data_IF_898450300588
#
_entry.id   IF_898450300588
#
_cell.length_a   1.000
_cell.length_b   1.000
_cell.length_c   1.000
_cell.angle_alpha   90.00
_cell.angle_beta   90.00
_cell.angle_gamma   90.00
#
_symmetry.space_group_name_H-M   'P 1'
#
loop_
_entity.id
_entity.type
_entity.pdbx_description
1 polymer ?
#
# COMPACT_ATOMS: atom_id res chain seq x y z
N UNK A 1 60.08 -19.19 18.78
CA UNK A 1 58.55 -19.02 19.12
C UNK A 1 58.02 -17.77 18.52
N UNK A 2 56.82 -18.03 17.43
CA UNK A 2 56.40 -17.14 16.63
C UNK A 2 55.12 -17.05 16.76
N UNK A 3 53.84 -15.94 17.44
CA UNK A 3 52.52 -15.88 17.71
C UNK A 3 51.80 -15.35 15.99
N UNK A 4 50.95 -16.50 15.91
CA UNK A 4 50.04 -16.03 15.14
C UNK A 4 48.70 -15.17 15.29
N UNK A 5 48.45 -14.00 14.63
CA UNK A 5 47.49 -13.03 14.94
C UNK A 5 46.14 -13.76 14.85
N UNK A 6 45.22 -14.02 15.53
CA UNK A 6 43.60 -14.74 15.49
C UNK A 6 42.84 -13.62 14.62
N UNK A 7 42.76 -13.94 13.36
CA UNK A 7 41.16 -13.32 12.55
C UNK A 7 40.34 -13.14 13.64
N UNK A 8 39.90 -11.75 13.69
CA UNK A 8 38.22 -11.31 14.26
C UNK A 8 37.53 -11.48 13.48
N UNK A 9 36.63 -12.54 13.86
CA UNK A 9 35.04 -12.79 13.78
C UNK A 9 33.66 -12.24 13.83
N UNK A 10 34.00 -10.49 13.20
CA UNK A 10 33.07 -9.73 13.78
C UNK A 10 32.28 -9.24 12.17
N UNK A 11 33.09 -9.22 11.28
CA UNK A 11 32.10 -8.96 9.77
C UNK A 11 30.88 -9.86 9.38
N UNK A 12 30.79 -10.64 9.57
CA UNK A 12 29.17 -11.62 9.25
C UNK A 12 27.89 -11.22 9.71
N UNK A 13 27.89 -10.86 11.31
CA UNK A 13 27.20 -10.59 12.17
C UNK A 13 26.08 -9.33 11.47
N UNK A 14 27.42 -7.79 11.17
CA UNK A 14 26.92 -6.80 10.26
C UNK A 14 25.85 -7.06 9.34
N UNK A 15 26.46 -7.84 8.09
CA UNK A 15 25.87 -8.09 7.05
C UNK A 15 24.21 -8.46 6.74
N UNK A 16 24.06 -9.36 8.46
CA UNK A 16 22.67 -9.81 8.49
C UNK A 16 21.76 -8.94 8.74
N UNK A 17 22.18 -7.74 9.68
CA UNK A 17 21.71 -6.83 10.56
C UNK A 17 20.65 -5.24 9.25
N UNK A 18 21.62 -5.74 8.26
CA UNK A 18 21.43 -4.82 7.49
C UNK A 18 19.96 -5.40 6.25
N UNK A 19 20.30 -6.26 6.36
CA UNK A 19 19.31 -6.95 5.56
C UNK A 19 17.75 -7.60 6.15
N UNK A 20 17.29 -6.68 7.61
CA UNK A 20 16.21 -6.71 8.10
C UNK A 20 15.67 -5.72 8.10
N UNK A 21 16.61 -4.29 7.97
CA UNK A 21 16.02 -3.02 7.81
C UNK A 21 15.58 -2.37 6.72
N UNK A 22 15.07 -3.49 5.66
CA UNK A 22 14.52 -3.08 4.28
C UNK A 22 13.82 -2.29 3.96
N UNK A 23 13.77 -1.17 4.43
CA UNK A 23 13.03 0.18 4.07
C UNK A 23 14.35 1.34 3.60
N UNK A 24 14.89 0.94 2.32
CA UNK A 24 15.61 2.00 1.68
C UNK A 24 14.77 3.56 1.71
N UNK A 25 15.26 4.40 2.43
CA UNK A 25 15.31 6.06 1.78
C UNK A 25 15.44 5.97 0.66
N UNK A 26 14.59 6.59 -0.17
CA UNK A 26 14.66 6.92 -1.88
C UNK A 26 13.92 8.49 -1.77
N UNK A 27 14.71 9.41 -2.32
CA UNK A 27 15.06 10.60 -2.59
C UNK A 27 13.49 10.58 -3.53
N UNK A 28 13.55 12.00 -3.53
CA UNK A 28 12.12 12.55 -4.51
C UNK A 28 12.83 12.22 -6.51
N UNK A 29 12.17 10.98 -6.58
CA UNK A 29 12.75 11.08 -8.00
C UNK A 29 11.74 11.06 -8.84
N UNK A 30 11.00 12.07 -9.89
CA UNK A 30 9.93 12.00 -10.66
C UNK A 30 9.96 10.77 -11.15
N UNK A 31 9.26 10.06 -11.01
CA UNK A 31 8.74 9.05 -11.78
C UNK A 31 8.07 9.42 -13.10
N UNK A 32 9.17 8.81 -14.18
CA UNK A 32 8.54 8.43 -15.63
C UNK A 32 7.40 7.52 -15.46
N UNK A 33 6.65 7.53 -15.80
CA UNK A 33 5.56 6.72 -15.67
C UNK A 33 3.91 7.44 -15.31
N UNK A 34 2.80 5.88 -15.32
CA UNK A 34 1.61 6.58 -15.46
C UNK A 34 1.39 7.37 -13.98
N UNK A 35 1.85 7.13 -13.08
CA UNK A 35 2.15 8.04 -11.78
C UNK A 35 2.57 9.40 -11.73
N UNK A 36 1.53 10.23 -10.81
CA UNK A 36 1.73 11.80 -11.31
C UNK A 36 1.52 12.15 -9.48
N UNK A 37 2.65 13.27 -9.12
CA UNK A 37 2.53 14.04 -7.95
C UNK A 37 1.63 15.62 -8.21
N UNK A 38 0.82 15.72 -9.07
CA UNK A 38 0.48 16.74 -9.28
C UNK A 38 -0.54 17.45 -8.81
N UNK A 39 -0.75 17.09 -7.51
CA UNK A 39 -0.88 17.78 -6.33
C UNK A 39 0.06 18.27 -5.19
N UNK A 40 1.13 18.58 -5.90
CA UNK A 40 2.20 18.96 -4.75
C UNK A 40 2.55 18.20 -3.28
N UNK A 41 2.00 17.17 -3.30
CA UNK A 41 2.01 16.45 -2.14
C UNK A 41 3.27 16.71 -1.15
N UNK A 42 3.48 17.03 -0.23
CA UNK A 42 4.71 16.93 0.77
C UNK A 42 5.15 15.62 1.35
N UNK A 43 3.94 14.18 1.17
CA UNK A 43 3.74 13.04 1.73
C UNK A 43 4.74 12.56 0.88
N UNK A 44 6.44 11.72 1.14
CA UNK A 44 7.36 10.39 0.33
C UNK A 44 6.18 9.73 -0.46
N UNK A 45 6.40 9.17 -1.30
CA UNK A 45 6.30 8.53 -2.04
C UNK A 45 4.30 8.37 -3.27
N UNK A 46 4.11 10.10 -2.58
CA UNK A 46 3.01 10.18 -3.05
C UNK A 46 2.70 9.99 -3.89
N UNK A 47 1.77 9.05 -4.43
CA UNK A 47 1.07 9.39 -6.48
C UNK A 47 -0.16 9.37 -6.71
N UNK A 48 -0.79 10.18 -7.58
CA UNK A 48 -1.94 9.77 -7.71
C UNK A 48 -1.90 8.73 -8.94
N UNK A 49 -2.48 7.41 -8.09
CA UNK A 49 -2.57 6.31 -9.28
C UNK A 49 -3.80 6.25 -9.60
N UNK A 50 -4.87 6.84 -9.95
CA UNK A 50 -5.81 7.15 -10.83
C UNK A 50 -6.61 8.48 -10.57
N UNK A 51 -7.22 9.19 -11.05
CA UNK A 51 -7.08 10.43 -10.88
C UNK A 51 -8.66 10.51 -9.99
N UNK A 52 -9.03 10.99 -9.42
CA UNK A 52 -10.26 11.19 -8.18
C UNK A 52 -10.59 9.50 -7.39
N UNK A 53 -9.82 8.68 -7.68
CA UNK A 53 -10.18 7.06 -7.08
C UNK A 53 -9.01 6.86 -6.20
N UNK A 54 -7.65 6.68 -6.45
CA UNK A 54 -6.54 5.91 -5.93
C UNK A 54 -5.07 6.96 -6.06
N UNK A 55 -4.95 6.91 -4.67
CA UNK A 55 -3.33 7.43 -4.32
C UNK A 55 -2.94 6.84 -3.65
N UNK A 56 -1.56 6.31 -3.58
CA UNK A 56 -0.94 6.19 -2.76
C UNK A 56 0.32 7.06 -2.38
N UNK A 57 0.96 6.70 -0.88
CA UNK A 57 1.68 7.22 -0.15
C UNK A 57 2.96 6.16 0.97
N UNK A 58 4.08 6.48 1.56
CA UNK A 58 4.34 6.21 2.67
C UNK A 58 3.00 6.50 4.37
N UNK A 59 3.66 5.41 5.15
CA UNK A 59 2.46 6.17 6.36
C UNK A 59 2.47 7.52 6.65
N UNK A 60 1.34 8.22 6.73
CA UNK A 60 1.21 9.38 6.88
C UNK A 60 1.39 10.16 8.36
N UNK A 61 2.18 11.16 8.56
CA UNK A 61 2.23 11.36 9.97
C UNK A 61 0.61 12.54 10.15
N UNK A 62 0.80 13.19 11.24
CA UNK A 62 -0.15 13.67 11.39
C UNK A 62 -0.54 15.19 10.55
N UNK A 63 0.73 15.61 10.18
CA UNK A 63 0.81 16.68 9.54
C UNK A 63 0.30 16.42 8.26
N UNK A 64 0.80 15.18 7.73
CA UNK A 64 -0.10 14.72 6.11
C UNK A 64 -1.28 14.16 6.47
N UNK A 65 -1.79 13.99 7.38
CA UNK A 65 -2.97 13.37 7.75
C UNK A 65 -3.93 14.78 7.52
N UNK A 66 -3.02 16.22 8.40
CA UNK A 66 -3.84 17.60 7.64
C UNK A 66 -3.82 17.97 6.49
N UNK A 67 -2.87 17.18 5.54
CA UNK A 67 -2.57 18.17 3.93
C UNK A 67 -4.18 16.92 3.31
N UNK A 68 -3.86 15.79 3.62
CA UNK A 68 -5.28 14.29 2.70
C UNK A 68 -6.29 15.00 3.41
N UNK A 69 -6.54 15.37 4.68
CA UNK A 69 -8.45 15.91 4.94
C UNK A 69 -8.25 17.24 3.59
N UNK A 70 -7.41 17.72 3.51
CA UNK A 70 -7.73 19.56 2.65
C UNK A 70 -7.88 19.15 1.19
N UNK A 71 -7.70 17.63 1.18
CA UNK A 71 -7.47 17.63 -0.25
C UNK A 71 -8.47 16.35 -0.59
N UNK A 72 -9.60 16.44 0.41
CA UNK A 72 -10.65 15.54 0.43
C UNK A 72 -10.77 14.05 0.38
N UNK A 73 -9.83 13.53 1.12
CA UNK A 73 -9.01 12.33 0.95
C UNK A 73 -10.44 10.93 1.49
N UNK A 74 -10.86 10.85 1.22
CA UNK A 74 -12.31 9.73 1.36
C UNK A 74 -12.09 8.57 2.55
N UNK A 75 -11.08 7.82 2.03
CA UNK A 75 -10.73 6.38 2.47
C UNK A 75 -9.14 6.41 2.66
N UNK A 76 -8.86 6.04 4.11
CA UNK A 76 -7.56 5.28 3.79
C UNK A 76 -7.91 3.58 4.40
N UNK A 77 -6.31 3.03 3.42
CA UNK A 77 -6.21 2.00 3.78
C UNK A 77 -4.89 1.94 3.93
N UNK A 78 -4.56 1.48 5.75
CA UNK A 78 -3.28 1.01 5.84
C UNK A 78 -2.95 0.08 6.04
N UNK A 79 -1.50 -0.40 5.29
CA UNK A 79 -1.46 -2.07 4.92
C UNK A 79 -0.64 -2.88 5.79
N UNK A 80 -0.39 -1.56 6.84
CA UNK A 80 1.01 -2.10 8.03
C UNK A 80 0.24 -1.32 9.60
N UNK A 81 0.61 -0.14 9.42
CA UNK A 81 0.64 0.65 10.38
C UNK A 81 -0.69 1.26 10.88
N UNK A 82 -1.41 1.39 12.20
CA UNK A 82 -2.30 1.91 12.79
C UNK A 82 -2.02 3.38 12.22
N UNK A 83 -2.90 3.98 11.27
CA UNK A 83 -2.48 5.69 11.25
C UNK A 83 -3.92 6.38 11.69
N UNK A 84 -5.26 5.88 12.47
CA UNK A 84 -6.14 6.53 12.30
C UNK A 84 -5.99 7.93 13.71
N UNK A 85 -5.18 7.35 13.96
CA UNK A 85 -4.89 8.53 15.31
C UNK A 85 -4.51 10.06 14.97
N UNK A 86 -3.41 9.81 13.79
CA UNK A 86 -3.18 10.82 13.15
C UNK A 86 -4.13 11.73 12.28
N UNK A 87 -4.77 10.87 11.42
CA UNK A 87 -6.44 11.77 11.38
C UNK A 87 -7.29 11.94 12.08
N UNK A 88 -7.39 11.02 13.37
CA UNK A 88 -8.30 12.27 14.55
C UNK A 88 -8.33 13.33 14.96
N UNK A 89 -6.80 13.45 14.96
CA UNK A 89 -5.90 14.48 15.11
C UNK A 89 -5.76 15.85 14.34
N UNK A 90 -6.20 15.52 13.26
CA UNK A 90 -6.34 16.54 12.10
C UNK A 90 -7.78 16.58 11.83
N UNK A 91 -8.90 16.22 12.03
CA UNK A 91 -9.97 16.20 12.41
C UNK A 91 -10.52 17.11 13.25
N UNK A 92 -9.94 17.04 14.58
CA UNK A 92 -10.12 17.82 15.54
C UNK A 92 -9.83 19.64 15.66
N UNK A 93 -9.74 19.60 14.22
CA UNK A 93 -10.21 21.23 13.66
C UNK A 93 -11.64 21.76 13.18
N UNK A 94 -12.40 22.68 13.61
CA UNK A 94 -13.65 22.60 13.92
C UNK A 94 -14.19 22.76 12.01
N UNK A 95 -13.15 23.28 10.87
CA UNK A 95 -13.48 23.42 9.65
C UNK A 95 -13.82 21.91 8.71
N UNK A 96 -13.25 20.88 9.20
CA UNK A 96 -13.42 19.71 8.87
C UNK A 96 -15.13 18.93 8.70
N UNK A 97 -15.39 19.22 7.85
CA UNK A 97 -16.92 18.45 7.46
C UNK A 97 -16.85 17.11 6.76
N UNK A 98 -15.45 16.02 6.85
CA UNK A 98 -15.67 14.93 6.01
C UNK A 98 -15.31 13.69 7.58
N UNK A 99 -16.14 12.97 7.31
CA UNK A 99 -15.82 11.65 8.27
C UNK A 99 -15.09 10.91 6.72
N UNK A 100 -13.60 10.49 7.25
CA UNK A 100 -12.76 9.41 6.87
C UNK A 100 -12.86 8.13 6.89
N UNK A 101 -12.66 7.12 6.45
CA UNK A 101 -13.22 5.66 6.31
C UNK A 101 -11.57 5.48 6.77
N UNK A 102 -11.59 4.08 7.50
CA UNK A 102 -10.20 3.73 8.18
C UNK A 102 -10.47 1.99 7.73
N UNK A 103 -9.10 2.01 7.32
CA UNK A 103 -9.16 0.31 6.50
C UNK A 103 -7.80 -0.22 7.54
N UNK A 104 -7.20 -0.92 8.33
CA UNK A 104 -6.30 -1.60 8.59
C UNK A 104 -5.96 -3.19 7.96
N UNK A 105 -5.29 -3.65 7.24
CA UNK A 105 -5.03 -4.33 6.34
C UNK A 105 -3.22 -4.84 6.46
N UNK A 106 -3.33 -5.67 8.03
CA UNK A 106 -2.16 -5.87 8.15
C UNK A 106 -1.66 -7.17 7.56
N UNK A 107 -0.58 -7.81 8.15
CA UNK A 107 -0.76 -9.38 7.99
C UNK A 107 0.41 -9.37 6.53
N UNK A 108 0.97 -8.85 5.59
CA UNK A 108 1.15 -8.87 4.70
C UNK A 108 2.83 -8.70 4.74
N UNK A 109 3.12 -10.02 4.67
CA UNK A 109 5.16 -9.82 4.80
C UNK A 109 5.78 -10.31 3.13
N UNK A 110 7.02 -9.54 3.20
CA UNK A 110 7.52 -10.66 2.41
C UNK A 110 7.81 -11.94 1.86
N UNK A 111 7.55 -12.56 2.44
CA UNK A 111 7.14 -14.25 2.82
C UNK A 111 5.77 -14.57 1.58
N UNK A 112 4.90 -13.52 2.35
CA UNK A 112 3.45 -14.00 1.46
C UNK A 112 3.65 -13.47 -0.23
N UNK A 113 4.62 -12.02 -0.36
CA UNK A 113 5.18 -12.18 -1.42
C UNK A 113 5.46 -13.02 -2.67
N UNK A 114 6.35 -13.99 -1.55
CA UNK A 114 7.20 -14.93 -2.78
C UNK A 114 6.61 -16.44 -2.20
N UNK A 115 5.57 -16.84 -1.54
CA UNK A 115 4.87 -18.39 -1.29
C UNK A 115 3.51 -17.48 -2.29
N UNK A 116 3.33 -16.39 -2.46
CA UNK A 116 1.74 -15.93 -2.79
C UNK A 116 0.58 -16.55 -1.65
N UNK A 117 0.67 -16.75 -0.85
CA UNK A 117 -0.14 -17.41 0.49
C UNK A 117 -0.82 -16.05 1.00
N UNK A 118 -2.38 -16.26 0.99
CA UNK A 118 -2.97 -15.77 1.19
C UNK A 118 -2.85 -14.03 0.42
N UNK A 119 -2.02 -13.98 -0.39
CA UNK A 119 -1.55 -12.37 -0.93
C UNK A 119 -2.43 -12.52 -2.04
N UNK A 120 -3.39 -13.19 -2.84
CA UNK A 120 -4.25 -12.90 -3.63
C UNK A 120 -5.54 -12.53 -2.56
N UNK A 121 -6.11 -12.99 -1.41
CA UNK A 121 -7.31 -12.54 -1.07
C UNK A 121 -6.94 -11.05 -0.54
N UNK A 122 -5.47 -11.00 0.11
CA UNK A 122 -5.41 -9.32 0.36
C UNK A 122 -5.16 -8.59 -0.58
N UNK A 123 -4.83 -8.97 -1.73
CA UNK A 123 -4.51 -8.45 -2.89
C UNK A 123 -6.72 -7.83 -3.04
N UNK A 124 -7.50 -8.83 -3.38
CA UNK A 124 -8.53 -8.84 -3.83
C UNK A 124 -9.42 -8.14 -2.82
N UNK A 125 -9.15 -8.04 -1.33
CA UNK A 125 -10.03 -7.23 -0.48
C UNK A 125 -9.89 -5.89 -0.45
N UNK A 126 -8.48 -5.63 -0.34
CA UNK A 126 -7.73 -4.19 -0.60
C UNK A 126 -8.59 -3.59 -2.12
N UNK A 127 -8.72 -4.35 -3.11
CA UNK A 127 -9.15 -3.71 -4.38
C UNK A 127 -10.65 -3.70 -4.22
N UNK A 128 -11.47 -4.39 -3.49
CA UNK A 128 -13.09 -4.14 -2.90
C UNK A 128 -13.13 -3.43 -2.34
N UNK A 129 -12.25 -2.86 -1.75
CA UNK A 129 -12.56 -1.65 -1.12
C UNK A 129 -11.90 -0.39 -1.60
N UNK A 130 -10.89 -0.92 -2.62
CA UNK A 130 -10.85 1.06 -3.20
C UNK A 130 -11.72 0.98 -4.43
N UNK A 131 -12.65 -0.17 -4.94
CA UNK A 131 -13.97 0.10 -5.56
C UNK A 131 -14.95 0.07 -4.95
N UNK A 132 -15.22 -0.17 -3.79
CA UNK A 132 -16.96 0.54 -2.71
C UNK A 132 -16.36 1.73 -2.04
N UNK A 133 -15.55 2.25 -1.42
CA UNK A 133 -15.16 3.11 -0.91
C UNK A 133 -15.45 4.23 -1.33
N UNK A 134 -15.80 5.44 -0.20
CA UNK A 134 -15.24 7.10 -0.65
C UNK A 134 -14.30 7.10 -0.99
N UNK A 135 -14.26 8.24 -2.17
CA UNK A 135 -13.21 8.40 -3.00
C UNK A 135 -12.65 9.83 -2.43
N UNK A 136 -11.25 10.25 -2.93
CA UNK A 136 -9.98 9.67 -3.25
C UNK A 136 -9.60 8.57 -1.66
N UNK A 137 -9.34 6.87 -2.20
CA UNK A 137 -9.11 6.16 -1.59
C UNK A 137 -7.27 6.57 -1.42
N UNK A 138 -6.89 6.69 -0.57
CA UNK A 138 -5.23 6.59 -0.21
C UNK A 138 -4.89 5.27 0.42
N UNK A 139 -3.80 4.25 -0.29
CA UNK A 139 -3.43 2.95 0.42
C UNK A 139 -2.04 3.55 0.71
N UNK A 140 -1.34 2.93 1.77
CA UNK A 140 0.05 3.43 2.55
C UNK A 140 0.29 2.51 3.24
N UNK A 141 1.78 1.91 3.40
CA UNK A 141 2.57 0.87 4.56
C UNK A 141 3.89 1.62 4.84
N UNK A 142 5.16 1.51 5.73
CA UNK A 142 5.70 1.97 6.10
C UNK A 142 6.08 3.70 5.41
N UNK A 143 7.03 2.90 3.97
CA UNK A 143 7.52 3.61 2.70
C UNK A 143 7.10 3.68 1.90
N UNK A 144 5.35 3.24 1.90
CA UNK A 144 4.56 3.37 0.27
C UNK A 144 5.10 2.55 -0.70
N UNK A 145 6.33 2.14 -0.23
CA UNK A 145 7.03 1.47 -1.32
C UNK A 145 5.97 -0.04 -2.07
N UNK A 146 6.68 -0.91 -0.94
CA UNK A 146 6.85 -2.17 -1.32
C UNK A 146 5.01 -2.95 -1.57
N UNK A 147 4.37 -3.25 0.12
CA UNK A 147 3.01 -3.51 -0.08
C UNK A 147 2.28 -2.79 -1.20
N UNK A 148 2.40 -1.09 -0.89
CA UNK A 148 1.66 -0.26 -1.81
C UNK A 148 1.80 -0.24 -2.83
N UNK A 149 3.18 -0.71 -3.28
CA UNK A 149 3.62 -0.87 -4.72
C UNK A 149 2.67 -2.09 -4.93
N UNK A 150 2.50 -3.23 -4.63
CA UNK A 150 2.00 -4.63 -5.28
C UNK A 150 0.47 -4.20 -5.49
N UNK A 151 -0.49 -3.77 -4.34
CA UNK A 151 -1.54 -3.45 -4.63
C UNK A 151 -2.08 -1.87 -5.62
N UNK A 152 -0.68 -0.85 -5.73
CA UNK A 152 -1.10 -0.13 -7.03
C UNK A 152 -0.48 -1.06 -8.42
N UNK A 153 -0.16 -1.68 -8.30
CA UNK A 153 0.24 -2.65 -9.62
C UNK A 153 -0.86 -3.69 -10.01
N UNK A 154 -1.12 -4.44 -8.79
CA UNK A 154 -2.31 -5.20 -9.26
C UNK A 154 -3.93 -4.10 -9.60
N UNK A 155 -4.11 -3.19 -8.62
CA UNK A 155 -5.05 -2.57 -9.51
C UNK A 155 -4.91 -1.73 -10.86
N UNK A 156 -3.74 -1.49 -11.50
CA UNK A 156 -3.46 -1.05 -12.79
C UNK A 156 -3.69 -2.60 -13.62
N UNK A 157 -3.38 -3.68 -13.18
CA UNK A 157 -3.63 -4.94 -14.12
C UNK A 157 -5.01 -5.32 -14.19
N UNK A 158 -5.35 -5.62 -13.08
CA UNK A 158 -6.69 -6.16 -12.18
C UNK A 158 -7.67 -5.24 -13.18
N UNK A 159 -7.55 -4.16 -12.76
CA UNK A 159 -9.00 -3.49 -12.48
C UNK A 159 -8.94 -2.50 -14.16
N UNK A 160 -7.63 -1.72 -14.29
CA UNK A 160 -7.44 -1.15 -15.12
C UNK A 160 -7.45 -1.72 -16.45
N UNK A 161 -6.96 -2.70 -16.16
CA UNK A 161 -6.57 -3.57 -17.75
C UNK A 161 -4.92 -2.77 -18.30
N UNK A 162 -4.27 -2.28 -17.29
CA UNK A 162 -2.72 -2.33 -17.87
C UNK A 162 -2.25 -3.90 -18.12
N UNK A 163 -1.06 -3.55 -18.67
CA UNK A 163 -0.09 -4.38 -18.91
C UNK A 163 0.72 -4.70 -17.63
N UNK A 164 0.76 -6.13 -17.46
CA UNK A 164 1.94 -6.25 -16.56
C UNK A 164 3.64 -5.89 -16.74
N UNK A 165 3.77 -5.87 -17.22
CA UNK A 165 4.99 -5.24 -18.32
C UNK A 165 4.95 -3.63 -17.95
N UNK A 166 3.90 -2.38 -18.26
CA UNK A 166 4.06 -1.31 -17.46
C UNK A 166 3.70 -1.03 -15.90
N UNK A 167 2.60 -2.15 -15.52
CA UNK A 167 2.17 -1.67 -14.19
C UNK A 167 3.71 -2.00 -13.26
N UNK A 168 4.96 -2.99 -13.90
CA UNK A 168 6.03 -3.20 -13.16
C UNK A 168 6.91 -2.32 -13.36
N UNK A 169 7.30 -1.29 -14.67
CA UNK A 169 8.00 -0.73 -14.65
C UNK A 169 7.49 0.98 -13.69
N UNK A 170 6.19 1.07 -13.56
CA UNK A 170 5.74 1.87 -12.61
C UNK A 170 6.21 1.61 -11.24
N UNK A 171 5.98 -0.04 -10.89
CA UNK A 171 6.87 -0.20 -9.62
C UNK A 171 8.19 -0.37 -9.30
N UNK A 172 8.72 -0.61 -10.28
CA UNK A 172 10.22 -0.59 -10.03
C UNK A 172 10.87 1.08 -10.06
N UNK A 173 10.09 2.08 -10.62
CA UNK A 173 10.60 3.37 -10.19
C UNK A 173 10.25 3.67 -8.97
N UNK A 174 9.81 2.98 -7.85
CA UNK A 174 9.83 3.12 -6.25
C UNK A 174 11.11 2.42 -6.07
N UNK A 175 11.93 1.93 -6.64
CA UNK A 175 13.58 1.25 -6.28
C UNK A 175 13.43 0.64 -4.67
N UNK A 176 12.95 -0.86 -4.85
CA UNK A 176 12.94 -1.43 -3.72
C UNK A 176 14.26 -2.52 -3.97
N UNK A 177 14.50 -3.16 -3.05
CA UNK A 177 15.39 -4.75 -3.21
C UNK A 177 14.91 -5.72 -3.23
N UNK A 178 13.42 -5.41 -3.00
CA UNK A 178 12.42 -6.03 -3.25
C UNK A 178 11.46 -6.36 -4.47
N UNK A 179 12.04 -5.67 -5.66
CA UNK A 179 10.87 -5.01 -6.76
C UNK A 179 11.36 -6.40 -7.59
N UNK A 180 12.46 -7.05 -7.43
CA UNK A 180 12.39 -8.62 -8.24
C UNK A 180 11.36 -9.84 -7.79
N UNK A 181 10.91 -9.78 -6.48
CA UNK A 181 10.25 -10.96 -6.01
C UNK A 181 8.31 -9.94 -6.43
N UNK A 182 8.37 -8.48 -5.77
CA UNK A 182 7.43 -8.33 -6.14
C UNK A 182 6.86 -7.79 -8.03
N UNK A 183 7.82 -7.68 -9.21
CA UNK A 183 7.49 -8.15 -10.02
C UNK A 183 7.30 -9.04 -10.46
N UNK A 184 8.09 -10.43 -9.75
CA UNK A 184 7.24 -12.08 -9.92
C UNK A 184 5.52 -12.28 -9.71
N UNK A 185 5.10 -11.21 -8.69
CA UNK A 185 4.12 -11.50 -8.34
C UNK A 185 2.96 -10.91 -9.32
N UNK A 186 3.53 -9.28 -9.79
CA UNK A 186 2.71 -8.88 -10.73
C UNK A 186 2.99 -9.36 -11.83
N UNK A 187 3.67 -10.04 -12.39
CA UNK A 187 3.95 -11.10 -13.81
C UNK A 187 2.55 -12.40 -13.48
N UNK A 188 2.52 -13.04 -12.40
CA UNK A 188 1.67 -14.24 -11.86
C UNK A 188 0.35 -13.40 -12.38
N UNK A 189 -0.18 -12.75 -12.07
CA UNK A 189 -1.64 -11.84 -12.22
C UNK A 189 -2.49 -11.98 -13.68
N UNK A 190 -2.02 -13.04 -14.04
CA UNK A 190 -2.80 -13.46 -15.41
C UNK A 190 -3.59 -14.93 -15.74
N UNK A 191 -4.13 -14.97 -16.64
CA UNK A 191 -5.29 -16.17 -16.81
C UNK A 191 -5.73 -16.63 -15.63
N UNK A 192 -5.60 -17.85 -15.30
CA UNK A 192 -6.95 -18.47 -13.79
C UNK A 192 -6.73 -17.47 -12.86
N UNK A 193 -5.75 -16.96 -12.30
CA UNK A 193 -5.18 -16.45 -11.38
C UNK A 193 -5.84 -15.03 -11.17
N UNK A 194 -6.38 -14.35 -12.47
CA UNK A 194 -6.43 -13.16 -12.49
C UNK A 194 -8.20 -13.48 -12.20
N UNK A 195 -8.76 -14.43 -12.60
CA UNK A 195 -9.91 -14.82 -13.04
C UNK A 195 -10.41 -15.24 -11.60
N UNK A 196 -9.68 -15.91 -10.69
CA UNK A 196 -10.04 -16.05 -9.60
C UNK A 196 -10.02 -14.62 -8.33
N UNK A 197 -8.66 -14.05 -8.69
CA UNK A 197 -8.33 -12.62 -7.69
C UNK A 197 -10.04 -12.05 -7.93
N UNK A 198 -10.58 -11.65 -9.18
CA UNK A 198 -11.38 -10.96 -9.40
C UNK A 198 -13.21 -11.63 -8.78
N UNK A 199 -12.99 -12.88 -9.04
CA UNK A 199 -14.18 -13.38 -8.64
C UNK A 199 -14.04 -13.28 -6.73
N UNK A 200 -13.00 -12.85 -5.93
CA UNK A 200 -12.75 -12.82 -4.54
C UNK A 200 -13.44 -11.04 -4.86
N UNK A 201 -12.45 -10.04 -5.39
CA UNK A 201 -12.98 -8.99 -5.40
C UNK A 201 -14.39 -8.75 -5.52
N UNK A 202 -15.11 -9.40 -6.00
CA UNK A 202 -16.40 -9.61 -6.33
C UNK A 202 -17.17 -10.25 -5.24
N UNK A 203 -16.93 -10.97 -4.70
CA UNK A 203 -17.08 -11.65 -3.33
C UNK A 203 -17.08 -10.69 -1.91
N UNK A 204 -16.53 -10.10 -1.68
CA UNK A 204 -16.28 -8.78 -1.09
C UNK A 204 -17.03 -7.66 -1.21
N UNK A 205 -16.91 -7.40 -2.20
CA UNK A 205 -18.11 -6.24 -2.64
C UNK A 205 -19.71 -6.50 -2.47
N UNK A 206 -19.67 -8.02 -2.89
CA UNK A 206 -21.50 -8.44 -2.40
C UNK A 206 -21.51 -8.21 -0.41
N UNK A 207 -20.56 -8.35 0.27
CA UNK A 207 -20.61 -8.48 1.94
C UNK A 207 -20.74 -6.97 2.36
N UNK A 208 -20.84 -5.96 1.22
CA UNK A 208 -21.29 -4.51 1.54
C UNK A 208 -21.92 -4.07 0.10
N UNK A 209 -23.04 -4.48 -0.16
CA UNK A 209 -23.66 -4.25 -1.39
C UNK A 209 -24.28 -2.66 -0.87
N UNK A 210 -24.12 -2.35 -0.35
CA UNK A 210 -24.80 -0.46 -0.33
C UNK A 210 -23.39 0.15 0.23
N UNK A 211 -21.98 -0.24 0.05
CA UNK A 211 -20.80 0.49 0.44
C UNK A 211 -20.93 1.24 2.01
N UNK A 212 -21.61 0.42 2.57
CA UNK A 212 -21.11 0.45 4.12
C UNK A 212 -20.53 -0.53 4.70
N UNK A 213 -19.09 0.32 5.37
CA UNK A 213 -18.22 0.36 6.47
C UNK A 213 -19.06 0.13 7.45
N UNK A 214 -19.29 -0.65 8.52
CA UNK A 214 -19.43 -0.72 9.87
C UNK A 214 -18.28 -0.37 10.71
N UNK A 215 -18.05 1.12 10.52
CA UNK A 215 -16.73 1.51 11.26
C UNK A 215 -17.41 2.04 12.79
N UNK A 216 -17.36 1.40 13.79
CA UNK A 216 -18.05 1.54 14.94
C UNK A 216 -16.47 2.49 15.77
N UNK A 217 -17.07 3.31 15.88
CA UNK A 217 -16.25 4.14 17.20
C UNK A 217 -15.13 3.25 17.81
N UNK A 218 -13.88 3.87 17.41
CA UNK A 218 -12.71 2.83 18.02
C UNK A 218 -12.15 1.75 17.18
N UNK A 219 -12.93 1.28 15.85
CA UNK A 219 -12.04 -0.06 15.83
C UNK A 219 -12.47 -0.01 14.45
N UNK A 220 -11.66 -0.58 13.61
CA UNK A 220 -11.17 -1.07 12.30
C UNK A 220 -12.73 -0.81 11.53
N UNK A 221 -12.67 -0.69 10.39
CA UNK A 221 -14.10 -0.69 9.43
C UNK A 221 -14.04 -2.47 9.01
N UNK A 222 -15.36 -3.09 9.13
CA UNK A 222 -15.83 -3.96 8.50
C UNK A 222 -16.21 -4.13 7.54
N UNK A 223 -16.34 -4.75 6.84
CA UNK A 223 -17.00 -5.27 5.91
C UNK A 223 -18.23 -5.74 6.92
N UNK A 224 -19.13 -5.47 6.74
CA UNK A 224 -20.61 -6.57 7.58
C UNK A 224 -21.59 -7.07 6.85
N UNK A 225 -21.07 -8.12 6.89
CA UNK A 225 -22.45 -8.99 6.20
C UNK A 225 -24.04 -8.26 6.68
N UNK A 226 -24.86 -7.89 5.88
CA UNK A 226 -25.83 -7.65 6.47
C UNK A 226 -26.93 -8.97 6.74
#
# INVERSE_FOLDING_TARGET
MRATPGLCRPALLLAMAWLLSGCVYISHHTLAGACSNDLDSPIRNFCVVAPGVLWRAETPSRRDAQWLVAHGVGTVVSLELDVRRSFEAAHADPGSAHSIVYFRIGDFSAIQVVTHRHLDEHVAKVLAIIEKAPKPVLISCRAGVDRTGIIAAAYRVLIQGMSSKEAIAELEGFHSPWNPLNAHYVRSLAGARKAKILREVRNWQSLAPNGRFDCRAGRECRFVAQ
#
